data_IF_931720879341
#
_entry.id   IF_931720879341
#
_cell.length_a   1.000
_cell.length_b   1.000
_cell.length_c   1.000
_cell.angle_alpha   90.00
_cell.angle_beta   90.00
_cell.angle_gamma   90.00
#
_symmetry.space_group_name_H-M   'P 1'
#
loop_
_entity.id
_entity.type
_entity.pdbx_description
1 polymer ?
#
# COMPACT_ATOMS: atom_id res chain seq x y z
N UNK A 1 20.48 37.17 22.74
CA UNK A 1 21.30 35.56 22.23
C UNK A 1 20.60 34.95 23.22
N UNK A 2 20.07 35.11 24.22
CA UNK A 2 19.05 34.12 25.20
C UNK A 2 17.41 33.97 24.51
N UNK A 3 17.20 35.08 23.90
CA UNK A 3 15.48 35.26 23.48
C UNK A 3 15.99 34.37 21.73
N UNK A 4 17.06 34.42 20.90
CA UNK A 4 16.76 33.42 19.78
C UNK A 4 17.46 31.95 19.99
N UNK A 5 17.71 31.96 20.85
CA UNK A 5 17.93 30.34 21.17
C UNK A 5 16.71 29.97 21.35
N UNK A 6 15.66 30.38 22.62
CA UNK A 6 14.42 29.97 22.42
C UNK A 6 13.55 29.91 21.57
N UNK A 7 13.48 30.89 20.53
CA UNK A 7 13.13 30.94 19.49
C UNK A 7 12.77 29.82 18.40
N UNK A 8 14.29 29.48 18.51
CA UNK A 8 14.96 28.05 17.36
C UNK A 8 14.48 26.90 18.35
N UNK A 9 14.40 27.18 19.64
CA UNK A 9 14.27 25.79 20.22
C UNK A 9 12.44 25.27 19.77
N UNK A 10 12.09 26.09 20.36
CA UNK A 10 10.23 26.09 19.52
C UNK A 10 10.14 26.09 18.80
N UNK A 11 10.89 26.48 17.84
CA UNK A 11 10.61 25.69 16.03
C UNK A 11 11.43 24.84 15.41
N UNK A 12 12.05 23.77 16.16
CA UNK A 12 12.09 22.80 16.04
C UNK A 12 11.47 21.56 16.93
N UNK A 13 10.51 22.41 18.12
CA UNK A 13 9.89 21.16 18.72
C UNK A 13 8.53 21.40 17.40
N UNK A 14 8.22 22.38 17.36
CA UNK A 14 7.03 22.15 16.21
C UNK A 14 7.10 21.44 15.08
N UNK A 15 8.01 21.80 14.76
CA UNK A 15 8.46 20.87 13.46
C UNK A 15 8.43 19.35 13.31
N UNK A 16 9.42 19.07 14.81
CA UNK A 16 8.98 17.25 14.70
C UNK A 16 7.82 17.11 15.00
N UNK A 17 7.10 18.03 15.75
CA UNK A 17 5.59 17.49 16.38
C UNK A 17 4.90 17.30 14.74
N UNK A 18 5.29 18.12 14.00
CA UNK A 18 4.22 18.35 12.67
C UNK A 18 4.54 17.31 11.35
N UNK A 19 5.48 16.41 12.28
CA UNK A 19 6.15 14.95 11.42
C UNK A 19 5.45 14.23 11.60
N UNK A 20 5.08 13.86 12.63
CA UNK A 20 4.48 12.78 13.26
C UNK A 20 3.24 12.25 13.11
N UNK A 21 2.47 13.38 12.32
CA UNK A 21 1.02 12.92 12.01
C UNK A 21 0.68 12.45 10.46
N UNK A 22 1.48 11.82 9.56
CA UNK A 22 1.60 11.58 8.24
C UNK A 22 0.78 10.20 8.28
N UNK A 23 -0.52 9.88 8.22
CA UNK A 23 -1.05 8.73 7.71
C UNK A 23 -0.69 8.16 6.50
N UNK A 24 -0.63 6.90 5.82
CA UNK A 24 -0.03 6.34 4.23
C UNK A 24 -1.43 7.10 3.67
N UNK A 25 -1.16 7.48 2.79
CA UNK A 25 -2.17 7.42 1.30
C UNK A 25 -1.98 6.11 0.23
N UNK A 26 -3.10 5.42 0.43
CA UNK A 26 -3.26 4.48 -0.63
C UNK A 26 -4.63 4.40 -1.90
N UNK A 27 -3.97 4.10 -2.90
CA UNK A 27 -5.36 3.73 -3.88
C UNK A 27 -6.47 2.93 -3.15
N UNK A 28 -7.84 3.01 -3.12
CA UNK A 28 -8.91 2.37 -3.05
C UNK A 28 -9.68 2.26 -3.78
N UNK A 29 -9.50 1.21 -4.65
CA UNK A 29 -11.00 0.97 -5.75
C UNK A 29 -11.02 -0.73 -5.66
N UNK A 30 -12.15 -1.24 -6.59
CA UNK A 30 -12.16 -2.46 -7.16
C UNK A 30 -12.24 -2.52 -8.65
N UNK A 31 -11.58 -2.98 -9.48
CA UNK A 31 -11.59 -3.33 -11.04
C UNK A 31 -12.91 -4.19 -11.52
N UNK A 32 -13.86 -4.59 -10.74
CA UNK A 32 -15.19 -5.03 -11.21
C UNK A 32 -16.17 -3.74 -11.26
N UNK A 33 -15.80 -3.33 -9.90
CA UNK A 33 -17.26 -1.97 -10.00
C UNK A 33 -16.23 -0.50 -10.58
N UNK A 34 -14.67 -0.74 -11.24
CA UNK A 34 -14.36 0.56 -11.80
C UNK A 34 -13.22 -0.03 -12.76
N UNK A 35 -13.56 0.06 -14.46
CA UNK A 35 -12.57 -1.03 -15.09
C UNK A 35 -11.06 -0.28 -14.95
N UNK A 36 -10.83 1.20 -14.78
CA UNK A 36 -9.86 1.99 -14.67
C UNK A 36 -8.67 1.54 -13.23
N UNK A 37 -9.62 0.37 -12.35
CA UNK A 37 -8.77 -0.12 -11.42
C UNK A 37 -7.90 -1.72 -11.85
N UNK A 38 -8.48 -1.79 -13.05
CA UNK A 38 -7.91 -2.67 -14.09
C UNK A 38 -6.21 -3.20 -13.54
N UNK A 39 -5.58 -3.83 -13.95
CA UNK A 39 -4.22 -4.31 -14.73
C UNK A 39 -3.34 -3.31 -14.90
N UNK A 40 -3.98 -2.66 -15.79
CA UNK A 40 -3.68 -1.39 -17.07
C UNK A 40 -4.23 -0.39 -15.94
N UNK A 41 -3.34 0.35 -14.41
CA UNK A 41 -4.05 0.95 -13.41
C UNK A 41 -4.11 2.71 -13.85
N UNK A 42 -5.19 2.93 -14.29
CA UNK A 42 -5.15 4.50 -14.48
C UNK A 42 -5.42 5.43 -13.14
N UNK A 43 -4.30 5.98 -12.80
CA UNK A 43 -3.88 7.08 -11.64
C UNK A 43 -4.90 7.99 -11.54
N UNK A 44 -5.76 7.80 -10.79
CA UNK A 44 -6.83 8.95 -10.30
C UNK A 44 -6.51 9.45 -9.13
N UNK A 45 -7.17 10.54 -8.66
CA UNK A 45 -7.05 11.29 -7.53
C UNK A 45 -8.24 10.89 -6.20
N UNK A 46 -9.28 10.53 -7.58
CA UNK A 46 -10.65 10.35 -7.27
C UNK A 46 -10.90 8.88 -5.95
N UNK A 47 -9.49 7.90 -6.52
CA UNK A 47 -9.55 6.91 -5.75
C UNK A 47 -8.37 6.66 -4.59
N UNK A 48 -7.24 7.81 -4.18
CA UNK A 48 -6.39 8.05 -3.26
C UNK A 48 -6.86 8.39 -2.08
N UNK A 49 -7.15 7.95 -1.20
CA UNK A 49 -7.66 7.80 0.37
C UNK A 49 -6.53 7.50 1.14
N UNK A 50 -6.44 8.52 2.27
CA UNK A 50 -5.75 8.46 3.62
C UNK A 50 -6.38 7.58 4.82
N UNK A 51 -5.00 7.06 4.88
CA UNK A 51 -6.41 5.69 5.65
C UNK A 51 -5.99 5.86 7.18
N UNK A 52 -5.64 7.09 7.62
CA UNK A 52 -6.16 7.52 9.12
C UNK A 52 -7.75 7.83 8.58
N UNK A 53 -8.34 7.90 7.82
CA UNK A 53 -9.89 8.48 7.71
C UNK A 53 -10.85 7.54 7.58
N UNK A 54 -10.22 6.12 7.64
CA UNK A 54 -10.59 5.14 7.97
C UNK A 54 -10.77 3.93 8.81
N UNK A 55 -11.97 3.53 9.28
CA UNK A 55 -12.06 2.89 10.02
C UNK A 55 -11.28 0.91 10.05
N UNK A 56 -10.62 0.36 10.75
CA UNK A 56 -10.62 -1.12 10.12
C UNK A 56 -12.07 -1.28 9.86
N UNK A 57 -12.03 -2.66 8.88
CA UNK A 57 -13.18 -3.22 9.00
C UNK A 57 -13.94 -4.10 10.15
N UNK A 58 -14.87 -4.20 10.34
CA UNK A 58 -15.45 -4.59 11.93
C UNK A 58 -15.29 -5.93 12.26
N UNK A 59 -14.97 -6.84 11.21
CA UNK A 59 -14.36 -8.53 11.52
C UNK A 59 -13.20 -8.14 12.52
N UNK A 60 -12.11 -7.42 12.09
CA UNK A 60 -11.13 -6.71 12.68
C UNK A 60 -10.64 -6.33 13.64
N UNK A 61 -11.79 -5.45 14.20
CA UNK A 61 -12.24 -5.10 15.67
C UNK A 61 -12.36 -6.00 16.94
N UNK A 62 -12.99 -6.67 16.41
CA UNK A 62 -12.96 -7.88 17.92
C UNK A 62 -11.77 -8.63 18.11
N UNK A 63 -10.64 -8.74 17.09
CA UNK A 63 -9.37 -9.71 16.98
C UNK A 63 -8.05 -8.88 17.74
N UNK A 64 -8.08 -7.22 17.70
CA UNK A 64 -7.04 -7.00 17.86
C UNK A 64 -7.38 -5.56 18.13
N UNK A 65 -6.39 -4.64 19.37
CA UNK A 65 -7.07 -3.40 19.52
C UNK A 65 -6.68 -2.36 18.30
N UNK A 66 -7.42 -1.70 18.21
CA UNK A 66 -8.33 -1.46 16.50
C UNK A 66 -6.60 -0.69 16.23
N UNK A 67 -5.61 -1.04 15.40
CA UNK A 67 -4.71 -0.45 14.93
C UNK A 67 -5.15 0.15 13.42
N UNK A 68 -4.21 1.52 13.18
CA UNK A 68 -4.21 2.47 12.10
C UNK A 68 -3.89 1.47 11.13
N UNK A 69 -4.26 1.91 10.02
CA UNK A 69 -3.50 1.46 8.53
C UNK A 69 -1.97 1.11 8.75
N UNK A 70 -1.12 0.04 8.21
CA UNK A 70 0.29 0.20 8.47
C UNK A 70 0.58 -0.24 7.07
N UNK A 71 0.06 0.47 5.94
CA UNK A 71 0.18 0.18 4.31
C UNK A 71 -0.32 -0.14 3.54
N UNK A 72 -0.53 0.01 2.39
CA UNK A 72 -1.29 -0.49 1.10
C UNK A 72 -1.49 -1.80 0.43
N UNK A 73 -2.53 -2.41 0.33
CA UNK A 73 -2.37 -3.36 -0.07
C UNK A 73 -3.03 -3.10 -1.35
N UNK A 74 -2.58 -4.51 -1.99
CA UNK A 74 -3.31 -4.76 -3.54
C UNK A 74 -3.26 -6.38 -3.48
N UNK A 75 -4.50 -6.63 -4.02
CA UNK A 75 -5.08 -8.63 -4.20
C UNK A 75 -5.23 -8.64 -5.75
N UNK A 76 -5.18 -9.21 -6.17
CA UNK A 76 -5.43 -10.06 -7.21
C UNK A 76 -6.29 -11.38 -6.96
N UNK A 77 -7.70 -11.49 -7.75
CA UNK A 77 -8.37 -12.92 -7.05
C UNK A 77 -9.02 -12.74 -8.82
N UNK A 78 -9.02 -14.43 -9.04
CA UNK A 78 -9.45 -15.59 -10.07
C UNK A 78 -10.75 -15.24 -9.73
N UNK A 79 -11.61 -14.56 -10.43
CA UNK A 79 -13.47 -14.69 -10.18
C UNK A 79 -13.99 -14.71 -11.26
N UNK A 80 -12.82 -14.45 -12.96
CA UNK A 80 -13.70 -14.39 -14.12
C UNK A 80 -12.64 -15.04 -14.80
N UNK A 81 -12.96 -15.64 -15.71
CA UNK A 81 -11.73 -16.32 -17.12
C UNK A 81 -11.07 -15.51 -17.41
N UNK A 82 -10.22 -14.98 -17.70
CA UNK A 82 -9.40 -14.31 -18.39
C UNK A 82 -9.07 -12.81 -18.09
N UNK A 83 -10.14 -12.66 -16.90
CA UNK A 83 -10.67 -11.37 -16.23
C UNK A 83 -10.30 -11.05 -15.15
N UNK A 84 -8.91 -11.19 -13.87
CA UNK A 84 -8.94 -11.15 -12.90
C UNK A 84 -9.15 -10.24 -11.79
N UNK A 85 -9.97 -10.37 -10.62
CA UNK A 85 -10.52 -9.05 -10.20
C UNK A 85 -8.95 -8.88 -9.40
N UNK A 86 -8.85 -7.01 -9.74
CA UNK A 86 -8.17 -6.43 -8.50
C UNK A 86 -8.62 -5.61 -7.77
N UNK A 87 -8.05 -5.75 -6.38
CA UNK A 87 -8.97 -4.63 -5.21
C UNK A 87 -7.29 -3.96 -4.52
N UNK A 88 -7.43 -2.64 -5.21
CA UNK A 88 -6.86 -1.78 -3.78
C UNK A 88 -7.15 -1.70 -2.67
N UNK A 89 -5.99 -1.50 -1.67
CA UNK A 89 -7.25 -0.73 -0.81
C UNK A 89 -5.63 -0.40 0.58
N UNK A 90 -6.13 0.34 1.71
CA UNK A 90 -5.14 0.63 2.91
C UNK A 90 -5.33 -1.18 3.62
N UNK A 91 -4.17 -1.19 4.35
CA UNK A 91 -3.37 -2.38 5.22
C UNK A 91 -3.67 -2.26 6.39
N UNK A 92 -4.42 -3.27 7.22
CA UNK A 92 -4.18 -3.02 8.66
C UNK A 92 -4.05 -4.26 9.06
N UNK A 93 -2.70 -4.57 9.50
CA UNK A 93 -2.10 -5.33 10.10
C UNK A 93 -0.63 -5.35 10.53
N UNK A 94 0.19 -6.44 10.20
CA UNK A 94 1.37 -6.85 10.66
C UNK A 94 2.27 -6.73 9.29
N UNK A 95 2.56 -5.47 8.53
CA UNK A 95 3.16 -5.85 7.69
C UNK A 95 4.64 -6.96 7.24
N UNK A 96 5.19 -7.20 8.27
CA UNK A 96 5.95 -8.39 8.80
C UNK A 96 5.55 -9.53 8.76
N UNK A 97 4.20 -9.72 8.82
CA UNK A 97 3.23 -11.12 8.40
C UNK A 97 1.94 -10.65 7.75
N UNK A 98 2.41 -10.63 6.76
CA UNK A 98 1.06 -10.21 5.60
C UNK A 98 -0.28 -11.38 5.66
N UNK A 99 0.22 -12.97 6.20
CA UNK A 99 -0.58 -14.49 6.23
C UNK A 99 -2.34 -13.79 6.53
N UNK A 100 -2.48 -13.07 7.24
CA UNK A 100 -2.97 -12.62 8.10
C UNK A 100 -4.50 -11.45 7.61
N UNK A 101 -3.94 -10.45 6.45
CA UNK A 101 -4.39 -9.92 6.27
C UNK A 101 -4.86 -10.34 4.38
N UNK A 102 -3.76 -10.82 3.92
CA UNK A 102 -3.84 -11.62 2.65
C UNK A 102 -4.47 -13.07 2.43
N UNK A 103 -4.91 -13.45 3.91
CA UNK A 103 -5.91 -14.51 3.21
C UNK A 103 -6.89 -15.02 2.62
N UNK A 104 -7.34 -16.00 1.63
CA UNK A 104 -8.32 -15.56 0.85
C UNK A 104 -9.61 -15.98 2.03
N UNK A 105 -10.94 -15.16 1.61
CA UNK A 105 -12.10 -15.11 2.04
C UNK A 105 -13.15 -16.35 2.09
N UNK A 106 -13.17 -16.73 3.12
CA UNK A 106 -13.60 -18.20 3.16
C UNK A 106 -15.57 -17.90 2.45
N UNK A 107 -15.87 -16.78 2.86
CA UNK A 107 -17.33 -16.11 2.37
C UNK A 107 -17.20 -16.07 0.59
N UNK A 108 -15.87 -16.17 0.23
CA UNK A 108 -16.00 -15.94 -1.67
C UNK A 108 -15.38 -17.41 -1.96
N UNK A 109 -15.72 -19.14 -2.14
CA UNK A 109 -15.26 -19.99 -1.93
C UNK A 109 -14.62 -20.31 -3.67
N UNK A 110 -15.51 -19.43 -4.29
CA UNK A 110 -14.91 -19.83 -5.94
C UNK A 110 -14.25 -18.54 -6.44
N UNK A 111 -13.75 -17.57 -5.99
CA UNK A 111 -12.70 -16.65 -6.08
C UNK A 111 -11.36 -17.45 -5.16
N UNK A 112 -10.28 -17.66 -5.89
CA UNK A 112 -8.81 -18.00 -5.56
C UNK A 112 -7.93 -16.14 -5.77
N UNK A 113 -7.38 -16.42 -4.96
CA UNK A 113 -6.34 -15.62 -4.52
C UNK A 113 -5.02 -15.37 -5.80
N UNK A 114 -4.42 -14.69 -6.53
CA UNK A 114 -3.55 -15.32 -7.07
C UNK A 114 -2.59 -14.23 -6.90
N UNK A 115 -2.67 -13.66 -6.19
CA UNK A 115 -1.19 -12.49 -5.87
C UNK A 115 -1.97 -11.43 -4.79
N UNK A 116 -1.20 -11.13 -3.34
CA UNK A 116 -1.56 -10.03 -2.38
C UNK A 116 0.14 -9.72 -2.26
N UNK A 117 0.28 -8.56 -2.26
CA UNK A 117 0.99 -7.29 -1.98
C UNK A 117 0.79 -6.32 -1.39
N UNK A 118 1.49 -5.95 -0.25
CA UNK A 118 1.78 -5.37 0.90
C UNK A 118 2.92 -4.00 0.81
N UNK A 119 2.89 -2.75 1.00
CA UNK A 119 4.00 -2.25 0.96
C UNK A 119 3.50 -0.62 1.55
N UNK A 120 4.35 -0.21 2.09
CA UNK A 120 4.48 0.80 2.99
C UNK A 120 4.85 2.49 2.88
N UNK A 121 4.83 2.46 1.35
CA UNK A 121 5.33 4.04 0.81
C UNK A 121 3.69 4.53 0.37
N UNK A 122 3.86 5.51 0.49
CA UNK A 122 2.49 6.51 -0.30
C UNK A 122 2.27 5.90 -1.45
N UNK A 123 1.30 5.55 -1.89
CA UNK A 123 0.44 4.91 -3.21
C UNK A 123 1.30 3.87 -3.97
N UNK A 124 1.73 3.29 -3.06
CA UNK A 124 2.91 2.24 -3.41
C UNK A 124 2.23 1.27 -4.41
N UNK A 125 0.72 0.85 -4.00
CA UNK A 125 -0.75 -0.21 -4.23
C UNK A 125 -0.75 0.35 -6.05
N UNK A 126 -0.53 1.55 -6.17
CA UNK A 126 -0.35 1.67 -7.72
C UNK A 126 0.22 1.40 -8.84
N UNK A 127 1.59 0.78 -8.29
CA UNK A 127 2.44 0.26 -9.37
C UNK A 127 1.89 -0.82 -9.79
N UNK A 128 2.23 -1.09 -11.44
CA UNK A 128 2.14 -2.12 -11.66
C UNK A 128 3.19 -2.77 -11.09
N UNK A 129 2.84 -4.12 -10.80
CA UNK A 129 3.52 -5.58 -9.59
C UNK A 129 4.99 -5.84 -10.93
N UNK A 130 5.52 -5.22 -11.65
CA UNK A 130 7.00 -4.86 -12.28
C UNK A 130 7.78 -5.60 -11.06
N UNK A 131 7.91 -6.79 -11.27
CA UNK A 131 8.99 -7.35 -10.35
C UNK A 131 10.14 -6.89 -10.69
N UNK A 132 11.39 -6.51 -9.90
CA UNK A 132 12.58 -6.10 -10.11
C UNK A 132 13.49 -6.96 -11.30
N UNK A 133 12.81 -7.57 -12.16
CA UNK A 133 13.85 -7.73 -13.80
C UNK A 133 14.09 -6.59 -14.14
N UNK A 134 13.75 -4.92 -14.28
CA UNK A 134 14.38 -4.36 -14.73
C UNK A 134 15.19 -3.94 -14.22
N UNK A 135 15.82 -4.30 -12.63
CA UNK A 135 16.90 -3.61 -12.08
C UNK A 135 17.77 -5.10 -12.61
N UNK A 136 17.83 -5.69 -12.41
CA UNK A 136 18.12 -7.20 -12.72
C UNK A 136 18.81 -7.02 -13.78
N UNK A 137 18.41 -6.88 -15.04
CA UNK A 137 18.51 -6.12 -16.14
C UNK A 137 19.92 -5.49 -16.53
N UNK A 138 20.02 -4.24 -15.64
CA UNK A 138 20.53 -3.05 -15.98
C UNK A 138 21.88 -3.86 -15.14
N UNK A 139 21.79 -4.18 -13.91
CA UNK A 139 22.86 -4.96 -13.06
C UNK A 139 23.80 -5.80 -14.16
N UNK A 140 23.17 -6.94 -14.78
CA UNK A 140 23.91 -7.76 -15.49
C UNK A 140 24.42 -6.44 -16.66
N UNK A 141 24.39 -5.88 -17.49
CA UNK A 141 24.38 -5.38 -18.65
C UNK A 141 25.76 -3.93 -17.90
N UNK A 142 25.19 -4.32 -17.06
CA UNK A 142 26.52 -2.91 -15.94
C UNK A 142 27.65 -3.46 -15.66
N UNK A 143 27.51 -4.68 -15.13
CA UNK A 143 28.68 -5.72 -14.95
C UNK A 143 29.21 -6.51 -16.11
N UNK A 144 28.61 -6.56 -16.99
CA UNK A 144 29.18 -6.82 -18.10
C UNK A 144 30.60 -6.30 -18.68
N UNK A 145 29.71 -4.72 -18.97
CA UNK A 145 30.71 -3.80 -19.53
C UNK A 145 31.80 -3.34 -18.58
N UNK A 146 32.04 -3.83 -17.51
CA UNK A 146 33.42 -3.48 -16.47
C UNK A 146 34.08 -4.56 -16.68
N UNK A 147 33.51 -5.84 -17.15
CA UNK A 147 34.33 -6.59 -17.63
C UNK A 147 34.97 -7.07 -18.77
N UNK A 148 34.35 -6.19 -19.63
CA UNK A 148 35.08 -6.34 -20.80
C UNK A 148 35.56 -4.83 -21.00
#
# INVERSE_FOLDING_TARGET
MVSSVKLFLGLTVLATLASTGYAIKCYQCDSITNPKCGAKFEKDSSYLLDCAKIAPPRFLQNFFPVRNATGCLKKVLDTVPQHPQIIRSCYFGDVSNTQVGCQDDPSLPFSKQLACDVCTKDECNGSASLAPVAGAILLFFGVARLLA
#
